data_IF_633796553133
#
_entry.id   IF_633796553133
#
_cell.length_a   1.000
_cell.length_b   1.000
_cell.length_c   1.000
_cell.angle_alpha   90.00
_cell.angle_beta   90.00
_cell.angle_gamma   90.00
#
_symmetry.space_group_name_H-M   'P 1'
#
loop_
_entity.id
_entity.type
_entity.pdbx_description
1 polymer ?
#
# COMPACT_ATOMS: atom_id res chain seq x y z
N UNK A 1 9.05 9.85 7.45
CA UNK A 1 8.18 10.90 8.78
C UNK A 1 7.32 9.89 8.89
N UNK A 2 6.29 9.80 8.31
CA UNK A 2 4.60 8.50 8.61
C UNK A 2 4.73 7.79 8.06
N UNK A 3 5.45 6.88 9.33
CA UNK A 3 5.59 4.80 8.99
C UNK A 3 4.79 4.68 9.81
N UNK A 4 4.14 5.39 10.95
CA UNK A 4 2.51 4.91 11.89
C UNK A 4 1.11 5.77 11.38
N UNK A 5 0.30 4.95 11.53
CA UNK A 5 -1.10 5.55 11.22
C UNK A 5 -1.61 6.75 12.15
N UNK A 6 -1.08 6.41 14.02
CA UNK A 6 -0.81 7.19 14.89
C UNK A 6 -0.10 8.75 15.17
N UNK A 7 1.22 8.25 14.30
CA UNK A 7 2.21 9.43 13.82
C UNK A 7 1.83 10.36 13.31
N UNK A 8 1.06 9.60 11.90
CA UNK A 8 0.66 10.37 10.38
C UNK A 8 -0.42 11.13 10.92
N UNK A 9 -0.87 10.74 11.98
CA UNK A 9 -2.56 11.64 12.26
C UNK A 9 -1.99 12.84 12.71
N UNK A 10 -1.34 12.84 13.90
CA UNK A 10 -0.49 14.27 14.85
C UNK A 10 -0.06 15.13 13.98
N UNK A 11 0.41 14.87 12.68
CA UNK A 11 1.63 15.74 11.65
C UNK A 11 0.01 15.95 10.89
N UNK A 12 -0.86 15.68 10.06
CA UNK A 12 -2.00 15.89 9.39
C UNK A 12 -2.97 16.91 10.58
N UNK A 13 -3.02 16.54 11.79
CA UNK A 13 -3.41 17.49 12.76
C UNK A 13 -2.79 19.16 12.07
N UNK A 14 -1.61 19.34 12.71
CA UNK A 14 -0.80 20.31 13.03
C UNK A 14 -0.85 20.98 11.65
N UNK A 15 -0.44 19.98 9.95
CA UNK A 15 -0.62 20.93 8.97
C UNK A 15 -1.68 20.32 7.85
N UNK A 16 -2.39 21.24 7.79
CA UNK A 16 -3.79 20.62 7.26
C UNK A 16 -3.68 20.67 6.03
N UNK A 17 -2.56 21.90 5.53
CA UNK A 17 -1.93 21.26 3.47
C UNK A 17 -1.22 20.25 3.49
N UNK A 18 -1.08 18.94 4.87
CA UNK A 18 -0.25 18.06 4.33
C UNK A 18 -0.82 17.03 3.11
N UNK A 19 -0.01 16.67 2.02
CA UNK A 19 -0.82 16.07 0.89
C UNK A 19 0.10 14.66 1.27
N UNK A 20 -0.31 13.63 0.84
CA UNK A 20 0.57 12.25 0.87
C UNK A 20 0.68 11.56 -0.41
N UNK A 21 2.15 11.05 -0.86
CA UNK A 21 2.43 9.89 -1.35
C UNK A 21 2.24 8.40 -0.06
N UNK A 22 0.84 7.92 -0.01
CA UNK A 22 0.86 7.19 0.56
C UNK A 22 0.89 5.73 0.84
N UNK A 23 1.69 5.38 1.11
CA UNK A 23 2.42 3.95 1.54
C UNK A 23 2.11 3.43 2.55
N UNK A 24 0.68 2.53 2.84
CA UNK A 24 0.47 2.39 3.86
C UNK A 24 0.51 0.79 4.31
N UNK A 25 1.34 0.53 3.37
CA UNK A 25 1.79 -0.99 3.64
C UNK A 25 3.06 -1.04 4.80
N UNK A 26 4.25 -0.14 5.26
CA UNK A 26 4.68 0.36 6.45
C UNK A 26 4.25 0.65 7.63
N UNK A 27 2.61 0.91 7.45
CA UNK A 27 2.10 1.32 8.54
C UNK A 27 1.59 -0.41 9.20
N UNK A 28 1.20 -0.99 8.44
CA UNK A 28 1.13 -2.48 8.62
C UNK A 28 1.61 -3.32 9.61
N UNK A 29 3.52 -2.98 8.79
CA UNK A 29 4.25 -3.68 9.30
C UNK A 29 4.77 -3.01 10.65
N UNK A 30 4.37 -1.50 10.99
CA UNK A 30 5.15 -0.73 12.70
C UNK A 30 4.05 -1.31 13.37
N UNK A 31 2.55 -1.62 13.25
CA UNK A 31 1.30 -1.77 13.88
C UNK A 31 1.51 -3.35 14.75
N UNK A 32 1.74 -4.27 13.21
CA UNK A 32 1.56 -5.58 13.45
C UNK A 32 0.43 -6.19 13.22
N UNK A 33 -0.66 -5.14 12.27
CA UNK A 33 -2.12 -5.67 12.28
C UNK A 33 -2.29 -4.99 10.89
N UNK A 34 -3.70 -5.21 10.26
CA UNK A 34 -4.38 -4.90 8.83
C UNK A 34 -4.75 -3.20 9.52
N UNK A 35 -4.65 -2.79 10.50
CA UNK A 35 -4.79 -1.23 10.66
C UNK A 35 -5.95 -0.91 11.06
N UNK A 36 -7.02 -2.71 11.55
CA UNK A 36 -8.41 -2.52 11.52
C UNK A 36 -8.87 -1.56 13.09
N UNK A 37 -7.84 -1.56 14.02
CA UNK A 37 -8.14 -0.38 15.29
C UNK A 37 -7.64 1.22 14.85
N UNK A 38 -7.08 1.30 14.22
CA UNK A 38 -6.63 2.79 13.63
C UNK A 38 -7.87 3.77 12.77
N UNK A 39 -9.23 3.18 12.59
CA UNK A 39 -9.39 4.22 11.59
C UNK A 39 -9.71 5.31 10.83
N UNK A 40 -9.69 6.03 12.17
CA UNK A 40 -9.89 7.65 12.00
C UNK A 40 -8.26 8.01 11.41
N UNK A 41 -7.09 7.73 11.89
CA UNK A 41 -6.20 7.96 11.39
C UNK A 41 -6.11 7.52 9.90
N UNK A 42 -5.95 5.80 9.39
CA UNK A 42 -6.12 5.97 8.63
C UNK A 42 -6.83 6.62 7.16
N UNK A 43 -8.82 6.77 7.76
CA UNK A 43 -9.73 7.97 6.82
C UNK A 43 -9.18 9.09 6.51
N UNK A 44 -8.37 9.80 7.67
CA UNK A 44 -7.82 11.26 7.52
C UNK A 44 -6.96 11.13 5.57
N UNK A 45 -6.23 9.64 6.16
CA UNK A 45 -4.75 9.85 6.01
C UNK A 45 -5.39 9.46 4.11
N UNK A 46 -5.96 8.47 3.95
CA UNK A 46 -6.82 8.45 2.63
C UNK A 46 -7.26 9.73 1.87
N UNK A 47 -7.88 10.40 2.47
CA UNK A 47 -8.66 11.91 2.32
C UNK A 47 -7.67 12.82 1.69
N UNK A 48 -6.22 12.20 2.05
CA UNK A 48 -5.32 13.68 2.35
C UNK A 48 -3.89 12.79 0.88
N UNK A 49 -4.80 11.49 0.40
CA UNK A 49 -3.67 11.04 -0.55
C UNK A 49 -3.57 11.74 -2.33
N UNK A 50 -2.58 11.50 -2.84
CA UNK A 50 -2.37 12.08 -4.04
C UNK A 50 -1.29 11.70 -4.91
N UNK A 51 -0.92 10.42 -4.04
CA UNK A 51 -0.25 9.88 -5.22
C UNK A 51 0.02 8.05 -4.19
N UNK A 52 -0.29 6.66 -4.42
CA UNK A 52 -0.06 5.46 -4.26
C UNK A 52 1.15 4.80 -4.53
N UNK A 53 2.00 4.55 -3.47
CA UNK A 53 2.87 3.41 -3.78
C UNK A 53 1.92 2.43 -3.61
N UNK A 54 1.36 1.06 -4.57
CA UNK A 54 0.51 0.39 -4.40
C UNK A 54 1.61 -1.13 -4.37
N UNK A 55 1.69 -1.25 -2.83
CA UNK A 55 2.67 -1.93 -2.88
C UNK A 55 1.70 -2.84 -1.02
N UNK A 56 1.87 -4.40 -1.51
CA UNK A 56 1.18 -4.80 -0.42
C UNK A 56 1.75 -5.28 1.04
N UNK A 57 1.91 -5.01 2.07
CA UNK A 57 2.02 -5.01 2.91
C UNK A 57 1.06 -6.10 4.11
N UNK A 58 2.18 -6.68 5.13
CA UNK A 58 1.39 -7.81 6.06
C UNK A 58 1.78 -7.60 7.55
N UNK A 59 0.80 -7.96 8.55
CA UNK A 59 1.18 -7.32 9.74
C UNK A 59 2.86 -7.24 10.38
N UNK A 60 3.43 -8.41 9.83
CA UNK A 60 5.22 -8.53 10.33
C UNK A 60 6.08 -8.20 8.66
N UNK A 61 5.38 -7.51 8.07
CA UNK A 61 6.70 -6.54 6.79
C UNK A 61 5.03 -5.76 5.84
N UNK A 62 6.31 -4.93 5.48
CA UNK A 62 5.48 -4.02 4.21
C UNK A 62 5.50 -4.65 3.27
N UNK A 63 6.13 -5.87 2.81
CA UNK A 63 5.82 -6.51 1.09
C UNK A 63 5.23 -8.27 1.52
N UNK A 64 4.10 -8.69 1.11
CA UNK A 64 3.81 -9.80 0.95
C UNK A 64 4.87 -10.57 0.02
N UNK A 65 4.98 -11.62 -0.17
CA UNK A 65 6.19 -12.30 -1.00
C UNK A 65 5.68 -12.70 -2.70
N UNK A 66 4.64 -12.83 -2.74
CA UNK A 66 3.41 -12.54 -3.89
C UNK A 66 2.14 -12.54 -3.83
N UNK A 67 1.56 -10.93 -4.62
CA UNK A 67 0.23 -10.99 -4.24
C UNK A 67 -1.16 -11.72 -4.99
N UNK A 68 -0.10 -12.21 -5.83
CA UNK A 68 -1.11 -13.58 -6.44
C UNK A 68 -1.50 -14.88 -5.52
N UNK A 69 -0.47 -15.18 -4.45
CA UNK A 69 -0.77 -15.94 -3.76
C UNK A 69 -1.78 -16.50 -2.74
N UNK A 70 -2.75 -16.98 -2.53
CA UNK A 70 -3.91 -17.35 -1.76
C UNK A 70 -3.79 -17.07 -0.70
N UNK A 71 -3.02 -16.98 0.67
CA UNK A 71 -2.38 -16.64 1.93
C UNK A 71 -2.36 -14.89 2.07
N UNK A 72 -2.33 -14.62 1.24
CA UNK A 72 -1.98 -13.66 0.98
C UNK A 72 -2.91 -12.37 0.44
N UNK A 73 -3.78 -13.19 0.18
CA UNK A 73 -5.60 -12.75 -0.45
C UNK A 73 -6.22 -11.74 0.45
N UNK A 74 -6.00 -11.85 1.78
CA UNK A 74 -6.78 -10.99 2.79
C UNK A 74 -5.93 -9.50 3.39
N UNK A 75 -4.35 -9.42 3.16
CA UNK A 75 -3.83 -8.60 3.03
C UNK A 75 -4.10 -7.70 1.47
N UNK A 76 -3.85 -8.37 0.40
CA UNK A 76 -4.56 -7.87 -0.92
C UNK A 76 -6.00 -7.03 -0.71
N UNK A 77 -7.27 -7.68 0.14
CA UNK A 77 -8.34 -7.30 -0.27
C UNK A 77 -7.98 -6.39 0.39
N UNK A 78 -7.80 -6.18 2.15
CA UNK A 78 -7.52 -4.96 2.81
C UNK A 78 -6.75 -3.75 1.70
N UNK A 79 -5.48 -3.72 1.23
CA UNK A 79 -5.05 -3.19 0.63
C UNK A 79 -6.12 -1.81 -0.67
N UNK A 80 -6.26 -2.88 -1.20
CA UNK A 80 -7.28 -2.71 -2.26
C UNK A 80 -8.71 -2.08 -2.14
N UNK A 81 -9.43 -2.26 -0.02
CA UNK A 81 -10.43 -1.63 -0.05
C UNK A 81 -9.80 0.17 0.52
N UNK A 82 -8.59 0.27 0.68
CA UNK A 82 -7.90 1.56 1.37
C UNK A 82 -7.85 2.46 -0.24
N UNK A 83 -7.42 1.96 -1.07
CA UNK A 83 -6.67 2.46 -2.57
C UNK A 83 -8.38 2.64 -3.53
N UNK A 84 -9.34 1.88 -3.69
CA UNK A 84 -10.57 2.32 -3.59
C UNK A 84 -11.18 3.28 -3.19
N UNK A 85 -11.29 3.31 -1.69
CA UNK A 85 -11.68 4.74 -1.17
C UNK A 85 -10.91 6.02 -1.97
N UNK A 86 -9.42 5.97 -2.32
CA UNK A 86 -8.81 6.98 -2.50
C UNK A 86 -9.19 7.10 -4.22
N UNK A 87 -9.80 6.52 -4.98
CA UNK A 87 -10.01 6.36 -6.33
C UNK A 87 -11.34 7.03 -6.33
N UNK A 88 -12.25 6.58 -5.41
CA UNK A 88 -13.27 7.13 -5.29
C UNK A 88 -13.96 8.14 -5.03
N UNK A 89 -12.35 9.25 -4.02
CA UNK A 89 -12.59 10.20 -3.77
C UNK A 89 -11.78 11.02 -5.23
N UNK A 90 -11.05 10.76 -5.65
CA UNK A 90 -10.24 10.96 -6.78
C UNK A 90 -11.49 11.66 -7.78
N UNK A 91 -12.32 10.17 -8.33
CA UNK A 91 -13.14 10.13 -9.68
C UNK A 91 -14.32 11.20 -9.26
N UNK A 92 -14.92 11.54 -7.53
CA UNK A 92 -15.58 12.26 -7.47
C UNK A 92 -15.48 14.00 -7.55
N UNK A 93 -13.88 13.93 -7.38
CA UNK A 93 -13.55 15.42 -7.30
C UNK A 93 -13.30 15.50 -8.93
N UNK A 94 -13.46 14.69 -9.74
CA UNK A 94 -12.89 15.03 -11.18
C UNK A 94 -11.41 15.47 -11.26
N UNK A 95 -10.17 14.62 -10.18
CA UNK A 95 -9.09 14.60 -10.05
C UNK A 95 -8.34 13.31 -10.73
N UNK A 96 -7.12 13.10 -11.40
CA UNK A 96 -6.34 11.88 -11.57
C UNK A 96 -5.53 11.37 -10.48
N UNK A 97 -5.60 10.31 -10.45
CA UNK A 97 -4.52 9.95 -9.30
C UNK A 97 -3.82 8.84 -10.22
N UNK A 98 -2.07 9.03 -9.29
CA UNK A 98 -0.94 8.32 -9.99
C UNK A 98 -0.66 7.44 -8.91
N UNK A 99 0.05 6.34 -9.32
CA UNK A 99 0.22 4.99 -8.31
C UNK A 99 1.44 4.42 -9.34
N UNK A 100 2.32 3.77 -8.24
CA UNK A 100 3.53 3.14 -8.35
C UNK A 100 3.28 1.55 -7.69
N UNK A 101 3.36 1.02 -8.55
CA UNK A 101 3.41 -0.74 -8.09
C UNK A 101 4.93 -0.45 -7.61
N UNK A 102 5.09 -0.44 -6.43
CA UNK A 102 6.79 -0.87 -5.86
C UNK A 102 7.19 -1.93 -5.11
N UNK A 103 6.92 -2.87 -5.83
CA UNK A 103 7.67 -4.40 -4.93
C UNK A 103 8.97 -4.46 -5.05
N UNK A 104 9.68 -4.55 -4.44
CA UNK A 104 11.19 -3.82 -4.40
C UNK A 104 11.98 -5.26 -4.24
N UNK A 105 13.73 -5.52 -5.01
CA UNK A 105 14.08 -6.63 -5.32
C UNK A 105 14.54 -7.16 -3.71
N UNK A 106 14.87 -7.86 -3.76
CA UNK A 106 16.20 -8.73 -2.60
C UNK A 106 16.98 -7.74 -2.15
N UNK A 107 17.68 -7.31 -0.76
CA UNK A 107 16.62 -7.93 0.21
C UNK A 107 15.33 -7.72 0.62
N UNK A 108 14.59 -6.88 -0.11
CA UNK A 108 13.09 -6.71 0.34
C UNK A 108 12.38 -7.98 -0.14
N UNK A 109 12.57 -8.95 -1.22
CA UNK A 109 11.64 -9.48 -1.32
C UNK A 109 12.15 -11.02 -0.73
N UNK A 110 11.93 -11.83 -0.24
CA UNK A 110 11.77 -12.98 0.71
C UNK A 110 12.91 -14.05 -0.49
N UNK A 111 14.08 -14.26 -0.12
CA UNK A 111 15.18 -14.86 -0.98
C UNK A 111 15.55 -16.08 0.03
N UNK A 112 15.92 -17.50 -0.93
CA UNK A 112 16.57 -18.83 -0.38
C UNK A 112 17.85 -18.20 0.02
N UNK A 113 17.97 -18.60 1.48
CA UNK A 113 19.11 -18.41 2.32
C UNK A 113 20.39 -19.21 1.58
N UNK A 114 21.67 -18.68 1.81
CA UNK A 114 23.06 -19.35 0.98
C UNK A 114 22.98 -18.52 -0.48
N UNK A 115 22.13 -18.93 -1.12
CA UNK A 115 22.09 -18.80 -2.49
C UNK A 115 21.54 -17.54 -3.05
N UNK A 116 20.49 -16.88 -1.89
CA UNK A 116 20.30 -15.37 -2.20
C UNK A 116 19.11 -15.32 -3.54
N UNK A 117 18.85 -16.53 -3.83
CA UNK A 117 17.87 -16.64 -4.55
C UNK A 117 16.06 -16.08 -4.16
N UNK A 118 16.14 -15.36 -5.22
CA UNK A 118 14.74 -14.13 -4.82
C UNK A 118 13.60 -15.45 -4.94
N UNK A 119 12.38 -15.43 -3.94
CA UNK A 119 11.40 -16.23 -3.93
C UNK A 119 10.28 -15.96 -5.68
N UNK A 120 10.76 -15.00 -5.86
CA UNK A 120 9.42 -14.37 -6.36
C UNK A 120 9.93 -13.23 -7.34
N UNK A 121 9.55 -13.27 -8.51
CA UNK A 121 10.00 -13.00 -9.78
C UNK A 121 9.09 -11.13 -9.59
N UNK A 122 10.14 -10.59 -9.60
CA UNK A 122 9.70 -8.65 -9.07
C UNK A 122 9.30 -8.15 -10.40
N UNK A 123 9.82 -8.14 -11.53
CA UNK A 123 8.94 -7.52 -12.79
C UNK A 123 7.56 -8.19 -12.61
N UNK A 124 7.41 -9.55 -13.15
CA UNK A 124 5.95 -10.15 -13.15
C UNK A 124 5.36 -9.65 -11.75
N UNK A 125 5.60 -9.79 -10.58
CA UNK A 125 5.38 -9.13 -9.33
C UNK A 125 4.42 -7.06 -9.71
N UNK A 126 5.19 -6.63 -10.02
CA UNK A 126 4.85 -5.10 -10.22
C UNK A 126 4.09 -5.15 -11.50
N UNK A 127 4.09 -5.72 -12.73
CA UNK A 127 3.62 -5.86 -13.75
C UNK A 127 1.83 -5.95 -13.74
N UNK A 128 1.99 -7.38 -12.95
CA UNK A 128 0.62 -8.02 -12.40
C UNK A 128 -0.28 -6.45 -11.62
N UNK A 129 0.69 -5.70 -10.76
CA UNK A 129 0.13 -5.20 -9.78
C UNK A 129 -0.33 -4.35 -10.67
N UNK A 130 -0.19 -3.70 -11.06
CA UNK A 130 -0.44 -2.43 -12.68
C UNK A 130 -1.16 -3.18 -13.75
N UNK A 131 -1.28 -4.16 -13.76
CA UNK A 131 -2.20 -4.66 -14.93
C UNK A 131 -3.81 -5.09 -14.18
N UNK A 132 -3.54 -5.23 -12.81
CA UNK A 132 -4.58 -5.03 -11.94
C UNK A 132 -5.42 -4.06 -11.45
N UNK A 133 -4.38 -2.98 -11.50
CA UNK A 133 -5.02 -1.36 -11.41
C UNK A 133 -5.79 -1.09 -12.77
N UNK A 134 -5.18 -1.25 -13.68
CA UNK A 134 -5.43 -1.02 -15.39
C UNK A 134 -6.77 -1.69 -14.99
N UNK A 135 -7.34 -3.09 -14.90
CA UNK A 135 -8.38 -3.23 -15.18
C UNK A 135 -9.47 -3.07 -13.97
N UNK A 136 -9.27 -2.62 -13.11
CA UNK A 136 -10.08 -2.38 -12.06
C UNK A 136 -10.59 -0.91 -12.20
N UNK A 137 -9.54 -0.22 -12.58
CA UNK A 137 -9.99 1.11 -13.14
C UNK A 137 -9.85 1.76 -14.07
N UNK A 138 -8.95 1.48 -14.66
CA UNK A 138 -8.95 1.69 -16.40
C UNK A 138 -10.08 2.51 -16.78
N UNK A 139 -9.91 3.39 -17.45
CA UNK A 139 -10.91 4.00 -18.31
C UNK A 139 -10.51 3.86 -19.77
#
# INVERSE_FOLDING_TARGET
>A
MLFAAHIARQFMDQLPGLRLTLDISHWCNVHESLLDDQPEAVQMALKRTDHIHSRVGHPEGPQVTDPRAPEWKQAVERHFSWWDTVVKQKIDAGKNLSMTPEFGPPTYMPAVPYTGQPLGNQWEINKHMMDLWKQRYGQ
#
